data_IF_135220196515
#
_entry.id   IF_135220196515
#
_cell.length_a   1.000
_cell.length_b   1.000
_cell.length_c   1.000
_cell.angle_alpha   90.00
_cell.angle_beta   90.00
_cell.angle_gamma   90.00
#
_symmetry.space_group_name_H-M   'P 1'
#
loop_
_entity.id
_entity.type
_entity.pdbx_description
1 polymer ?
#
# COMPACT_ATOMS: atom_id res chain seq x y z
N UNK A 1 -57.74 -80.38 34.41
CA UNK A 1 -58.71 -81.00 33.38
C UNK A 1 -60.01 -80.22 32.51
N UNK A 2 -60.27 -80.07 31.73
CA UNK A 2 -61.83 -79.46 31.15
C UNK A 2 -61.77 -77.91 31.08
N UNK A 3 -61.85 -76.34 30.56
CA UNK A 3 -62.23 -76.67 29.00
C UNK A 3 -62.84 -75.30 28.62
N UNK A 4 -62.38 -74.15 28.00
CA UNK A 4 -63.57 -73.17 27.20
C UNK A 4 -62.00 -72.66 26.55
N UNK A 5 -62.46 -72.74 25.34
CA UNK A 5 -62.32 -71.78 24.57
C UNK A 5 -63.40 -70.44 23.80
N UNK A 6 -62.65 -69.60 23.26
CA UNK A 6 -63.26 -69.20 21.97
C UNK A 6 -63.51 -67.37 22.21
N UNK A 7 -62.94 -66.70 21.51
CA UNK A 7 -63.32 -65.37 20.35
C UNK A 7 -64.00 -64.38 21.46
N UNK A 8 -63.30 -62.83 20.25
CA UNK A 8 -62.97 -62.70 19.19
C UNK A 8 -62.56 -60.68 19.32
N UNK A 9 -61.81 -60.22 18.50
CA UNK A 9 -62.07 -59.20 18.16
C UNK A 9 -61.11 -58.02 18.59
N UNK A 10 -60.32 -57.00 18.53
CA UNK A 10 -59.57 -56.65 17.59
C UNK A 10 -59.47 -54.90 17.26
N UNK A 11 -58.35 -54.34 16.88
CA UNK A 11 -58.27 -52.70 16.62
C UNK A 11 -57.93 -51.83 18.26
N UNK A 12 -56.00 -51.53 18.15
CA UNK A 12 -55.64 -50.54 17.88
C UNK A 12 -56.39 -49.19 18.09
N UNK A 13 -56.25 -47.89 18.45
CA UNK A 13 -54.54 -47.17 18.57
C UNK A 13 -54.69 -46.28 19.61
N UNK A 14 -53.30 -46.13 20.60
CA UNK A 14 -51.97 -45.31 20.02
C UNK A 14 -52.94 -43.53 20.42
N UNK A 15 -52.84 -42.73 21.05
CA UNK A 15 -52.82 -41.27 21.22
C UNK A 15 -51.40 -41.18 22.00
N UNK A 16 -50.58 -40.52 21.39
CA UNK A 16 -49.57 -40.16 22.36
C UNK A 16 -49.65 -38.67 22.33
N UNK A 17 -49.00 -38.17 23.48
CA UNK A 17 -49.53 -36.77 23.94
C UNK A 17 -48.65 -35.83 23.24
N UNK A 18 -48.88 -34.95 22.63
CA UNK A 18 -47.93 -34.07 21.98
C UNK A 18 -47.59 -32.43 22.80
N UNK A 19 -46.95 -32.77 23.45
CA UNK A 19 -46.04 -31.58 24.07
C UNK A 19 -45.62 -30.59 22.97
N UNK A 20 -46.33 -29.49 22.90
CA UNK A 20 -45.59 -28.75 22.11
C UNK A 20 -44.64 -27.80 22.51
N UNK A 21 -43.59 -28.05 22.68
CA UNK A 21 -42.51 -26.82 22.54
C UNK A 21 -42.34 -26.35 21.22
N UNK A 22 -42.11 -24.78 21.68
CA UNK A 22 -42.59 -23.85 20.83
C UNK A 22 -40.37 -23.57 20.31
N UNK A 23 -40.32 -24.13 18.86
CA UNK A 23 -38.76 -23.90 18.34
C UNK A 23 -38.85 -22.52 18.22
N UNK A 24 -38.12 -21.66 19.03
CA UNK A 24 -37.59 -20.57 19.17
C UNK A 24 -36.41 -20.91 18.09
N UNK A 25 -36.97 -20.52 16.67
CA UNK A 25 -35.98 -20.12 15.60
C UNK A 25 -34.79 -18.72 16.71
N UNK A 26 -33.99 -19.08 16.75
CA UNK A 26 -32.74 -18.14 17.30
C UNK A 26 -32.46 -17.59 15.78
N UNK A 27 -32.93 -16.67 15.18
CA UNK A 27 -32.71 -15.52 14.23
C UNK A 27 -31.20 -15.26 14.35
N UNK A 28 -30.48 -15.78 13.91
CA UNK A 28 -28.61 -15.43 14.22
C UNK A 28 -28.53 -14.09 14.09
N UNK A 29 -28.46 -13.55 14.40
CA UNK A 29 -28.19 -11.92 13.93
C UNK A 29 -27.22 -11.69 13.15
N UNK A 30 -27.39 -10.99 12.20
CA UNK A 30 -26.50 -10.92 10.89
C UNK A 30 -25.60 -10.26 11.46
N UNK A 31 -24.46 -10.62 11.38
CA UNK A 31 -23.04 -9.84 12.08
C UNK A 31 -23.01 -8.69 10.99
N UNK A 32 -22.37 -7.24 11.47
CA UNK A 32 -22.11 -6.16 11.07
C UNK A 32 -21.59 -6.23 9.63
N UNK A 33 -20.57 -7.33 9.21
CA UNK A 33 -19.86 -7.50 8.00
C UNK A 33 -20.74 -8.14 7.08
N UNK A 34 -21.93 -9.32 7.51
CA UNK A 34 -22.80 -9.65 6.58
C UNK A 34 -23.81 -8.50 6.01
N UNK A 35 -23.93 -7.49 6.87
CA UNK A 35 -24.90 -6.13 6.54
C UNK A 35 -24.48 -5.60 5.32
N UNK A 36 -22.88 -5.30 5.81
CA UNK A 36 -22.13 -4.34 5.05
C UNK A 36 -22.31 -4.77 3.82
N UNK A 37 -21.70 -6.59 2.97
CA UNK A 37 -21.82 -7.49 2.37
C UNK A 37 -23.27 -6.99 1.45
N UNK A 38 -24.53 -7.13 1.94
CA UNK A 38 -25.60 -7.04 1.46
C UNK A 38 -25.49 -5.22 0.52
N UNK A 39 -25.56 -4.69 1.49
CA UNK A 39 -25.34 -3.25 1.24
C UNK A 39 -24.58 -2.86 -0.10
N UNK A 40 -23.35 -3.64 -0.21
CA UNK A 40 -22.29 -3.82 -1.23
C UNK A 40 -22.75 -4.27 -2.47
N UNK A 41 -23.41 -5.43 -2.22
CA UNK A 41 -24.12 -6.10 -3.69
C UNK A 41 -25.29 -5.25 -4.13
N UNK A 42 -26.38 -5.38 -3.45
CA UNK A 42 -26.98 -3.89 -4.01
C UNK A 42 -26.84 -2.47 -4.38
N UNK A 43 -25.39 -2.23 -4.21
CA UNK A 43 -25.35 -0.44 -4.54
C UNK A 43 -24.57 -0.87 -5.48
N UNK A 44 -23.78 -1.86 -5.77
CA UNK A 44 -22.64 -2.06 -6.93
C UNK A 44 -24.01 -2.36 -7.83
N UNK A 45 -25.12 -3.08 -7.93
CA UNK A 45 -26.05 -3.74 -8.67
C UNK A 45 -26.91 -2.78 -9.50
N UNK A 46 -26.88 -1.59 -8.66
CA UNK A 46 -27.48 -0.28 -9.19
C UNK A 46 -27.02 0.27 -10.17
N UNK A 47 -25.23 0.38 -10.58
CA UNK A 47 -24.45 0.58 -11.25
C UNK A 47 -24.17 -0.53 -12.71
N UNK A 48 -24.98 -1.27 -12.33
CA UNK A 48 -24.50 -2.39 -13.26
C UNK A 48 -24.06 -2.18 -14.95
N UNK A 49 -24.56 -1.39 -15.52
CA UNK A 49 -24.21 -0.88 -16.74
C UNK A 49 -22.78 -0.52 -16.68
N UNK A 50 -22.15 0.23 -15.30
CA UNK A 50 -20.18 0.19 -15.70
C UNK A 50 -19.68 -0.95 -15.91
N UNK A 51 -19.97 -1.85 -15.28
CA UNK A 51 -19.36 -3.40 -14.63
C UNK A 51 -19.62 -4.72 -15.25
N UNK A 52 -19.21 -5.41 -15.71
CA UNK A 52 -18.92 -6.16 -16.47
C UNK A 52 -19.75 -7.50 -16.36
N UNK A 53 -20.68 -7.74 -14.33
CA UNK A 53 -21.57 -8.52 -14.18
C UNK A 53 -22.22 -8.09 -13.44
N UNK A 54 -23.22 -8.60 -12.67
CA UNK A 54 -24.37 -8.12 -11.56
C UNK A 54 -23.41 -9.20 -10.72
N UNK A 55 -22.68 -8.53 -9.69
CA UNK A 55 -22.37 -8.91 -7.96
C UNK A 55 -23.23 -10.25 -7.20
N UNK A 56 -22.40 -10.78 -7.09
CA UNK A 56 -23.14 -11.23 -6.03
C UNK A 56 -22.13 -11.76 -4.83
N UNK A 57 -23.36 -12.14 -3.81
CA UNK A 57 -22.60 -12.08 -2.19
C UNK A 57 -21.30 -12.37 -1.99
N UNK A 58 -20.87 -13.84 -2.91
CA UNK A 58 -19.45 -14.44 -3.01
C UNK A 58 -18.24 -13.46 -3.75
N UNK A 59 -18.88 -12.49 -4.03
CA UNK A 59 -17.86 -11.92 -4.64
C UNK A 59 -17.81 -10.39 -3.82
N UNK A 60 -17.69 -10.74 -2.37
CA UNK A 60 -17.59 -9.67 -1.56
C UNK A 60 -16.80 -10.35 -0.35
N UNK A 61 -15.48 -10.25 -0.61
CA UNK A 61 -14.99 -10.88 0.68
C UNK A 61 -14.79 -9.50 1.96
N UNK A 62 -15.06 -9.21 2.93
CA UNK A 62 -15.10 -8.52 4.12
C UNK A 62 -14.70 -9.45 5.12
N UNK A 63 -13.69 -8.60 6.10
CA UNK A 63 -13.62 -8.71 7.56
C UNK A 63 -13.19 -8.12 8.28
N UNK A 64 -13.63 -7.56 8.97
CA UNK A 64 -13.15 -6.55 10.48
C UNK A 64 -13.67 -5.05 9.72
N UNK A 65 -14.49 -4.47 8.19
CA UNK A 65 -14.92 -3.64 7.81
C UNK A 65 -13.67 -3.43 6.42
N UNK A 66 -12.38 -3.97 6.24
CA UNK A 66 -11.80 -4.27 5.13
C UNK A 66 -12.15 -5.11 4.47
N UNK A 67 -12.13 -4.89 3.37
CA UNK A 67 -12.20 -6.49 2.30
C UNK A 67 -11.71 -6.21 0.70
N UNK A 68 -12.45 -6.73 -0.06
CA UNK A 68 -12.25 -7.23 -1.43
C UNK A 68 -13.67 -7.20 -2.11
N UNK A 69 -13.73 -6.28 -3.23
CA UNK A 69 -14.59 -6.95 -4.31
C UNK A 69 -14.27 -7.32 -5.52
N UNK A 70 -14.34 -8.68 -5.72
CA UNK A 70 -14.13 -8.98 -7.30
C UNK A 70 -15.27 -8.92 -8.00
N UNK A 71 -14.96 -7.89 -9.32
CA UNK A 71 -16.14 -7.73 -10.28
C UNK A 71 -15.27 -7.71 -11.82
N UNK A 72 -14.27 -8.31 -11.96
CA UNK A 72 -14.00 -9.28 -13.06
C UNK A 72 -13.23 -9.78 -12.84
N UNK A 73 -13.51 -11.33 -12.19
CA UNK A 73 -12.46 -12.54 -11.81
C UNK A 73 -11.54 -12.71 -13.47
N UNK A 74 -11.41 -12.47 -14.30
CA UNK A 74 -10.96 -12.56 -15.77
C UNK A 74 -9.54 -11.82 -15.82
N UNK A 75 -9.97 -10.86 -15.69
CA UNK A 75 -9.10 -9.72 -15.12
C UNK A 75 -8.45 -9.19 -14.27
N UNK A 76 -8.74 -9.92 -12.99
CA UNK A 76 -8.33 -9.70 -11.48
C UNK A 76 -8.63 -8.16 -11.23
N UNK A 77 -9.73 -7.44 -11.84
CA UNK A 77 -10.55 -6.33 -11.39
C UNK A 77 -11.12 -6.04 -10.25
N UNK A 78 -10.63 -5.18 -9.12
CA UNK A 78 -11.32 -5.41 -7.97
C UNK A 78 -11.33 -4.17 -6.99
N UNK A 79 -12.59 -3.76 -6.14
CA UNK A 79 -12.22 -2.60 -5.47
C UNK A 79 -11.85 -3.04 -4.03
N UNK A 80 -11.28 -2.44 -3.38
CA UNK A 80 -10.71 -1.92 -2.26
C UNK A 80 -12.06 -1.93 -1.38
N UNK A 81 -12.40 -1.85 0.38
CA UNK A 81 -13.73 -1.64 0.60
C UNK A 81 -13.23 -1.52 1.76
N UNK A 82 -13.48 0.09 2.10
CA UNK A 82 -12.83 0.55 3.29
C UNK A 82 -14.26 1.50 4.17
N UNK A 83 -14.35 0.63 5.16
CA UNK A 83 -15.61 1.19 6.22
C UNK A 83 -14.90 2.25 7.37
N UNK A 84 -15.47 3.50 7.28
CA UNK A 84 -15.17 4.41 8.52
C UNK A 84 -14.82 3.57 9.89
N UNK A 85 -15.59 2.76 10.21
CA UNK A 85 -15.32 2.30 11.59
C UNK A 85 -16.29 0.81 11.75
N UNK A 86 -15.28 -0.09 11.83
CA UNK A 86 -15.50 -1.15 11.56
C UNK A 86 -16.73 -1.77 12.19
N UNK A 87 -17.08 -1.10 13.20
CA UNK A 87 -17.62 -1.46 14.76
C UNK A 87 -18.93 -1.19 14.57
N UNK A 88 -19.26 -0.16 13.40
CA UNK A 88 -20.66 0.11 13.36
C UNK A 88 -21.50 -0.48 11.92
N UNK A 89 -22.66 -1.39 11.81
CA UNK A 89 -22.30 -1.91 10.54
C UNK A 89 -23.31 -0.78 9.63
N UNK A 90 -23.40 -0.14 10.20
CA UNK A 90 -24.07 1.43 9.38
C UNK A 90 -22.85 2.22 8.78
N UNK A 91 -21.98 1.80 9.66
CA UNK A 91 -20.60 2.81 9.27
C UNK A 91 -20.65 3.43 7.34
N UNK A 92 -20.46 4.40 6.93
CA UNK A 92 -19.99 4.76 5.45
C UNK A 92 -19.29 3.79 5.08
N UNK A 93 -19.23 3.25 4.18
CA UNK A 93 -18.64 2.71 2.91
C UNK A 93 -18.07 3.07 1.85
N UNK A 94 -16.69 3.03 1.14
CA UNK A 94 -16.26 3.37 0.21
C UNK A 94 -15.34 2.45 -0.62
N UNK A 95 -15.96 2.27 -1.91
CA UNK A 95 -15.45 1.23 -2.57
C UNK A 95 -14.28 2.05 -3.77
N UNK A 96 -13.54 1.61 -3.60
CA UNK A 96 -11.84 2.03 -4.46
C UNK A 96 -11.61 1.50 -5.41
N UNK A 97 -11.48 1.39 -6.34
CA UNK A 97 -11.58 0.45 -7.53
C UNK A 97 -9.42 0.33 -7.16
N UNK A 98 -8.66 -0.82 -7.36
CA UNK A 98 -7.74 -0.64 -7.23
C UNK A 98 -6.46 -1.16 -8.63
N UNK A 99 -5.47 -1.07 -8.63
CA UNK A 99 -4.85 -1.22 -9.60
C UNK A 99 -4.94 -0.42 -10.88
N UNK A 100 -5.65 0.95 -11.28
CA UNK A 100 -6.54 1.71 -11.98
C UNK A 100 -5.72 2.06 -12.85
N UNK A 101 -4.43 2.87 -12.54
CA UNK A 101 -3.41 3.46 -13.39
C UNK A 101 -2.78 2.98 -14.77
N UNK A 102 -3.06 1.26 -14.40
CA UNK A 102 -2.41 0.23 -15.77
C UNK A 102 -3.41 0.36 -16.59
N UNK A 103 -4.68 0.71 -16.67
CA UNK A 103 -5.73 0.65 -17.60
C UNK A 103 -5.67 1.79 -18.68
N UNK A 104 -4.62 1.74 -19.18
CA UNK A 104 -4.24 3.04 -20.27
C UNK A 104 -3.85 2.29 -21.23
N UNK A 105 -4.82 2.35 -23.10
CA UNK A 105 -3.99 2.10 -23.66
C UNK A 105 -2.78 2.02 -24.00
N UNK A 106 -2.09 3.19 -23.51
CA UNK A 106 -0.42 3.35 -24.23
C UNK A 106 0.36 2.43 -22.97
N UNK A 107 -0.15 1.88 -21.86
CA UNK A 107 0.85 1.28 -21.31
C UNK A 107 0.34 -0.40 -20.75
N UNK A 108 -0.96 -0.55 -20.86
CA UNK A 108 -1.60 -2.24 -20.85
C UNK A 108 -1.28 -2.63 -21.86
N UNK A 109 -0.83 -3.69 -21.46
CA UNK A 109 -0.78 -4.72 -22.20
C UNK A 109 -1.73 -6.51 -21.20
N UNK A 110 -1.85 -6.66 -22.43
CA UNK A 110 -2.78 -7.89 -21.57
C UNK A 110 -2.30 -8.82 -21.02
N UNK A 111 -2.61 -10.00 -20.26
CA UNK A 111 -1.84 -11.22 -19.04
C UNK A 111 -1.36 -11.55 -20.87
N UNK A 112 -2.18 -12.19 -21.83
CA UNK A 112 -2.04 -12.94 -22.53
C UNK A 112 -0.97 -12.80 -23.70
N UNK A 113 -0.74 -11.41 -23.90
CA UNK A 113 0.27 -10.59 -24.85
C UNK A 113 1.33 -10.54 -23.85
N UNK A 114 1.92 -10.07 -22.63
CA UNK A 114 2.75 -10.19 -21.82
C UNK A 114 3.53 -11.86 -21.73
N UNK A 115 2.64 -12.67 -21.37
CA UNK A 115 3.50 -14.11 -21.28
C UNK A 115 3.43 -14.47 -22.63
N UNK A 116 2.94 -14.00 -24.11
CA UNK A 116 4.02 -14.41 -24.95
C UNK A 116 5.03 -13.37 -25.56
N UNK A 117 5.45 -12.67 -24.98
CA UNK A 117 6.44 -12.01 -25.35
C UNK A 117 7.54 -11.78 -24.10
N UNK A 118 7.90 -12.24 -23.02
CA UNK A 118 8.17 -12.01 -22.22
C UNK A 118 9.35 -12.02 -22.32
N UNK A 119 9.93 -13.33 -22.51
CA UNK A 119 11.50 -13.44 -23.22
C UNK A 119 11.98 -12.13 -23.82
N UNK A 120 11.29 -12.05 -24.95
CA UNK A 120 11.88 -10.85 -25.93
C UNK A 120 11.99 -9.49 -24.92
N UNK A 121 10.87 -9.10 -24.20
CA UNK A 121 10.76 -8.22 -23.09
C UNK A 121 11.83 -7.77 -22.15
N UNK A 122 12.54 -9.17 -21.71
CA UNK A 122 13.63 -9.19 -20.75
C UNK A 122 14.61 -9.05 -21.45
N UNK A 123 14.87 -9.81 -22.99
CA UNK A 123 16.29 -9.60 -24.24
C UNK A 123 16.20 -8.26 -24.17
N UNK A 124 14.82 -7.34 -24.41
CA UNK A 124 15.44 -6.15 -25.01
C UNK A 124 15.53 -5.10 -23.75
N UNK A 125 15.14 -5.12 -22.08
CA UNK A 125 15.56 -4.72 -21.06
C UNK A 125 17.09 -5.15 -21.13
N UNK A 126 17.46 -6.20 -20.89
CA UNK A 126 18.88 -6.31 -20.79
C UNK A 126 19.91 -5.81 -22.31
N UNK A 127 19.15 -5.79 -23.10
CA UNK A 127 19.98 -5.07 -24.38
C UNK A 127 19.87 -3.49 -24.29
N UNK A 128 18.95 -2.89 -23.40
CA UNK A 128 18.74 -1.37 -23.86
C UNK A 128 17.81 -1.02 -24.45
N UNK A 129 17.17 -2.15 -25.60
CA UNK A 129 16.22 -1.69 -26.48
C UNK A 129 14.97 -1.65 -26.05
N UNK A 130 14.14 -0.91 -27.19
CA UNK A 130 12.98 -1.08 -26.77
C UNK A 130 12.19 -2.31 -26.73
N UNK A 131 11.27 -2.56 -25.83
CA UNK A 131 10.70 -3.50 -25.74
C UNK A 131 9.42 -3.24 -26.73
N UNK A 132 9.05 -4.89 -26.92
CA UNK A 132 8.06 -4.66 -28.11
C UNK A 132 6.27 -4.45 -27.29
N UNK A 133 5.61 -3.92 -27.93
CA UNK A 133 4.33 -3.01 -27.74
C UNK A 133 3.03 -3.72 -28.23
N UNK A 134 2.03 -3.76 -27.48
CA UNK A 134 0.79 -4.49 -28.01
C UNK A 134 -0.43 -3.04 -29.00
N UNK A 135 -0.30 -3.62 -29.50
CA UNK A 135 -0.71 -2.05 -30.92
C UNK A 135 -2.25 -1.45 -29.74
N UNK A 136 -2.17 -0.14 -29.27
CA UNK A 136 -3.01 0.68 -28.51
C UNK A 136 -4.11 0.53 -28.77
N UNK A 137 -5.11 0.31 -29.89
CA UNK A 137 -5.99 0.34 -30.55
C UNK A 137 -6.81 -0.84 -30.29
N UNK A 138 -5.90 -2.29 -30.53
CA UNK A 138 -6.54 -3.57 -29.78
C UNK A 138 -6.74 -3.58 -28.32
N UNK A 139 -5.85 -3.04 -27.43
CA UNK A 139 -5.69 -2.85 -26.13
C UNK A 139 -7.34 -2.00 -25.98
N UNK A 140 -7.65 -0.76 -26.04
CA UNK A 140 -8.59 -0.01 -25.96
C UNK A 140 -9.41 -0.45 -25.94
N UNK A 141 -9.91 -1.61 -27.39
CA UNK A 141 -11.09 -1.91 -27.56
C UNK A 141 -11.35 -3.30 -26.27
N UNK A 142 -10.18 -3.90 -26.43
CA UNK A 142 -10.00 -5.30 -25.27
C UNK A 142 -10.65 -4.38 -23.45
N UNK A 143 -9.76 -3.54 -23.86
CA UNK A 143 -9.93 -2.42 -22.05
C UNK A 143 -11.67 -2.33 -22.30
N UNK A 144 -12.37 -1.46 -23.30
CA UNK A 144 -13.74 -1.45 -23.31
C UNK A 144 -14.80 -2.76 -23.27
N UNK A 145 -14.39 -3.62 -23.73
CA UNK A 145 -14.90 -4.94 -23.59
C UNK A 145 -15.12 -5.66 -22.12
N UNK A 146 -14.01 -5.29 -21.93
CA UNK A 146 -14.07 -5.68 -20.09
C UNK A 146 -14.29 -4.54 -19.22
N UNK A 147 -14.49 -3.81 -19.75
CA UNK A 147 -14.69 -2.33 -18.94
C UNK A 147 -14.11 -1.60 -17.81
N UNK A 148 -12.90 -1.53 -18.17
CA UNK A 148 -12.02 -1.67 -17.35
C UNK A 148 -11.53 0.09 -18.16
N UNK A 149 -11.40 0.68 -16.95
CA UNK A 149 -11.04 2.28 -17.79
C UNK A 149 -9.74 2.64 -16.29
N UNK A 150 -8.89 3.55 -16.78
CA UNK A 150 -8.14 4.74 -15.88
C UNK A 150 -8.71 6.11 -15.22
N UNK A 151 -10.27 5.83 -15.50
CA UNK A 151 -11.38 6.57 -14.57
C UNK A 151 -12.16 5.89 -14.27
N UNK A 152 -12.39 4.74 -13.53
CA UNK A 152 -13.53 3.98 -13.28
C UNK A 152 -14.22 4.74 -11.85
N UNK A 153 -15.90 4.22 -11.54
CA UNK A 153 -16.36 4.56 -10.37
C UNK A 153 -15.85 4.45 -9.29
N UNK A 154 -15.85 5.37 -8.07
CA UNK A 154 -15.54 5.31 -6.56
C UNK A 154 -17.17 5.70 -6.05
N UNK A 155 -17.54 4.11 -5.68
CA UNK A 155 -18.57 4.08 -4.88
C UNK A 155 -18.59 4.64 -3.09
N UNK A 156 -19.68 5.17 -3.02
CA UNK A 156 -20.11 5.53 -1.74
C UNK A 156 -21.34 5.57 -0.77
N UNK A 157 -21.57 4.60 -0.24
CA UNK A 157 -22.57 4.15 0.76
C UNK A 157 -22.62 4.57 1.57
N UNK A 158 -23.11 6.12 1.86
CA UNK A 158 -22.93 6.87 3.55
C UNK A 158 -24.05 6.28 4.80
N UNK A 159 -24.09 6.66 5.81
CA UNK A 159 -24.25 6.14 7.16
C UNK A 159 -26.05 5.91 7.09
N UNK A 160 -26.73 6.76 6.29
CA UNK A 160 -27.90 6.72 5.63
C UNK A 160 -28.70 5.24 4.51
N UNK A 161 -27.50 5.18 4.16
CA UNK A 161 -27.20 3.66 3.14
C UNK A 161 -27.66 4.40 1.51
N UNK A 162 -27.47 5.54 1.33
CA UNK A 162 -27.90 6.12 0.66
C UNK A 162 -26.42 5.82 -0.34
N UNK A 163 -26.55 5.68 -1.71
CA UNK A 163 -25.47 5.13 -2.59
C UNK A 163 -25.12 6.49 -3.75
N UNK A 164 -23.74 7.03 -3.62
CA UNK A 164 -23.13 7.87 -4.75
C UNK A 164 -22.34 7.82 -5.84
N UNK A 165 -22.51 8.23 -6.34
CA UNK A 165 -20.50 7.90 -7.43
C UNK A 165 -19.62 9.09 -7.19
N UNK A 166 -18.70 8.99 -7.76
CA UNK A 166 -17.83 9.89 -8.51
C UNK A 166 -16.67 9.19 -9.19
N UNK A 167 -16.21 10.15 -10.22
CA UNK A 167 -14.98 9.23 -10.95
C UNK A 167 -13.71 9.19 -10.09
N UNK A 168 -12.68 8.21 -10.43
CA UNK A 168 -11.72 8.27 -9.73
C UNK A 168 -10.67 9.39 -9.99
N UNK A 169 -10.64 10.02 -11.06
CA UNK A 169 -9.73 10.60 -11.43
C UNK A 169 -10.19 12.48 -10.21
N UNK A 170 -11.51 12.37 -10.51
CA UNK A 170 -12.12 13.64 -9.42
C UNK A 170 -11.80 13.31 -8.04
N UNK A 171 -12.42 11.85 -7.45
CA UNK A 171 -11.92 11.61 -5.94
C UNK A 171 -10.40 11.76 -5.63
N UNK A 172 -9.59 11.19 -6.41
CA UNK A 172 -8.19 11.11 -6.26
C UNK A 172 -7.67 12.55 -6.02
N UNK A 173 -8.36 13.76 -7.34
CA UNK A 173 -7.67 15.03 -7.06
C UNK A 173 -8.12 15.77 -5.75
N UNK A 174 -9.65 15.67 -5.51
CA UNK A 174 -10.07 15.92 -4.67
C UNK A 174 -8.97 15.82 -3.06
N UNK A 175 -8.96 14.39 -2.75
CA UNK A 175 -8.17 13.65 -1.94
C UNK A 175 -6.39 14.60 -1.74
N UNK A 176 -6.02 15.15 -2.99
CA UNK A 176 -4.59 15.04 -3.19
C UNK A 176 -4.52 17.05 -2.86
N UNK A 177 -5.86 17.38 -3.66
CA UNK A 177 -5.69 19.09 -2.79
C UNK A 177 -6.07 19.34 -1.60
N UNK A 178 -6.74 18.22 -0.28
CA UNK A 178 -7.62 18.37 0.46
C UNK A 178 -6.14 18.17 1.49
N UNK A 179 -5.24 16.95 1.25
CA UNK A 179 -4.64 16.60 2.24
C UNK A 179 -3.29 16.56 1.81
N UNK A 180 -2.47 16.75 0.48
CA UNK A 180 -1.29 16.54 0.50
C UNK A 180 -0.48 18.10 -0.39
N UNK A 181 -1.50 19.30 -0.12
CA UNK A 181 -0.74 20.56 -0.67
C UNK A 181 -0.47 21.50 0.87
N UNK A 182 0.36 21.92 0.37
CA UNK A 182 1.39 22.67 1.49
C UNK A 182 2.12 23.76 1.00
N UNK A 183 1.93 24.86 1.01
CA UNK A 183 2.27 26.28 0.82
C UNK A 183 1.81 26.04 -0.72
N UNK A 184 0.96 26.12 -0.98
CA UNK A 184 0.40 25.93 -2.44
C UNK A 184 0.98 24.91 -3.55
N UNK A 185 1.42 24.13 -3.27
CA UNK A 185 2.39 23.11 -3.51
C UNK A 185 1.69 21.33 -3.33
N UNK A 186 2.08 20.63 -4.37
CA UNK A 186 1.63 19.42 -3.86
C UNK A 186 3.41 18.47 -4.15
N UNK A 187 3.54 17.88 -3.18
CA UNK A 187 4.66 17.55 -2.95
C UNK A 187 4.83 16.08 -3.76
N UNK A 188 5.18 15.32 -4.24
CA UNK A 188 5.67 14.06 -4.72
C UNK A 188 7.11 13.91 -4.49
N UNK A 189 6.87 12.32 -4.58
CA UNK A 189 7.89 11.06 -4.70
C UNK A 189 7.96 10.42 -5.65
N UNK A 190 9.16 9.85 -5.90
CA UNK A 190 9.34 8.50 -6.48
C UNK A 190 10.70 8.28 -6.65
N UNK A 191 10.83 6.33 -6.62
CA UNK A 191 11.59 5.77 -5.99
C UNK A 191 12.97 5.79 -7.78
N UNK A 192 13.78 5.44 -7.57
CA UNK A 192 14.72 5.48 -8.50
C UNK A 192 14.89 4.18 -9.11
N UNK A 193 14.94 4.50 -10.55
CA UNK A 193 14.98 2.70 -10.73
C UNK A 193 16.61 2.07 -11.31
N UNK A 194 17.42 3.18 -11.58
CA UNK A 194 18.81 2.34 -11.66
C UNK A 194 19.40 3.71 -10.91
N UNK A 195 21.04 2.99 -10.85
CA UNK A 195 21.86 3.44 -10.17
C UNK A 195 22.10 5.33 -10.74
N UNK A 196 22.33 5.40 -11.74
CA UNK A 196 22.65 6.27 -12.40
C UNK A 196 21.34 8.05 -12.27
N UNK A 197 20.42 7.50 -12.35
CA UNK A 197 19.09 8.36 -12.34
C UNK A 197 19.38 9.77 -11.64
N UNK A 198 20.07 9.96 -10.14
CA UNK A 198 19.95 11.31 -9.65
C UNK A 198 21.01 11.81 -10.02
N UNK A 199 22.25 11.55 -11.23
CA UNK A 199 22.85 12.49 -11.86
C UNK A 199 22.10 13.23 -13.09
N UNK A 200 21.20 12.26 -13.45
CA UNK A 200 20.04 12.55 -14.70
C UNK A 200 19.42 14.25 -14.70
N UNK A 201 18.67 13.72 -13.17
CA UNK A 201 17.95 14.91 -12.68
C UNK A 201 18.59 16.06 -11.77
N UNK A 202 19.74 15.43 -11.46
CA UNK A 202 20.33 17.17 -11.36
C UNK A 202 20.89 18.09 -12.69
N UNK A 203 20.61 16.76 -13.41
CA UNK A 203 21.02 18.39 -14.49
C UNK A 203 20.09 18.55 -15.48
N UNK A 204 18.67 18.19 -14.73
CA UNK A 204 17.57 18.66 -15.97
C UNK A 204 17.14 17.62 -16.56
N UNK A 205 17.69 16.65 -16.29
CA UNK A 205 17.35 15.32 -17.67
C UNK A 205 16.45 14.46 -16.99
N UNK A 206 15.20 13.98 -18.31
CA UNK A 206 13.93 13.21 -18.16
C UNK A 206 14.88 12.02 -17.79
N UNK A 207 15.30 10.87 -17.19
CA UNK A 207 15.72 9.75 -17.22
C UNK A 207 14.85 8.78 -18.03
N UNK A 208 15.69 7.56 -18.72
CA UNK A 208 14.58 6.77 -19.81
C UNK A 208 13.79 5.65 -18.83
N UNK A 209 12.90 5.18 -18.66
CA UNK A 209 11.81 4.44 -17.70
C UNK A 209 10.86 5.39 -16.80
N UNK A 210 11.37 6.60 -16.49
CA UNK A 210 10.00 7.31 -15.55
C UNK A 210 9.09 7.24 -15.91
N UNK A 211 8.64 6.48 -14.88
CA UNK A 211 6.76 5.95 -15.19
C UNK A 211 6.07 6.79 -13.51
N UNK A 212 6.22 7.00 -12.47
CA UNK A 212 5.00 7.29 -11.50
C UNK A 212 5.88 8.23 -10.58
N UNK A 213 4.83 8.68 -9.64
CA UNK A 213 5.28 9.55 -8.51
C UNK A 213 4.26 9.08 -7.69
N UNK A 214 4.09 9.60 -6.15
CA UNK A 214 3.02 8.95 -5.41
C UNK A 214 3.52 10.43 -3.76
N UNK A 215 2.23 10.66 -3.07
CA UNK A 215 1.75 11.58 -2.65
C UNK A 215 2.87 11.42 -1.29
N UNK A 216 3.37 10.28 -1.00
CA UNK A 216 4.31 9.98 0.40
C UNK A 216 5.44 9.45 -0.06
N UNK A 217 6.43 9.39 0.93
CA UNK A 217 7.79 9.05 0.77
C UNK A 217 7.77 7.49 0.72
N UNK A 218 6.97 6.96 1.55
CA UNK A 218 6.88 5.52 1.68
C UNK A 218 6.58 4.61 0.62
N UNK A 219 5.83 5.09 -0.18
CA UNK A 219 5.50 4.51 -1.84
C UNK A 219 6.45 4.53 -2.68
N UNK A 220 7.23 5.67 -2.73
CA UNK A 220 8.60 6.25 -3.40
C UNK A 220 9.84 4.78 -2.79
N UNK A 221 9.89 4.81 -1.59
CA UNK A 221 10.49 3.92 -1.23
C UNK A 221 10.52 2.26 -1.19
N UNK A 222 9.32 2.05 -1.23
CA UNK A 222 9.14 0.35 -1.86
C UNK A 222 9.67 0.22 -2.95
N UNK A 223 9.44 1.18 -4.18
CA UNK A 223 10.15 1.09 -4.79
C UNK A 223 11.80 1.58 -5.37
N UNK A 224 11.49 2.54 -4.73
CA UNK A 224 13.53 2.52 -4.47
C UNK A 224 14.25 1.42 -3.87
N UNK A 225 13.81 0.76 -3.37
CA UNK A 225 14.36 -0.69 -2.75
C UNK A 225 14.70 -1.95 -3.78
N UNK A 226 13.97 -1.79 -4.78
CA UNK A 226 13.98 -2.61 -6.39
C UNK A 226 15.09 -2.56 -6.65
N UNK A 227 16.28 -1.68 -6.42
CA UNK A 227 17.16 -1.13 -7.32
C UNK A 227 18.17 -1.61 -6.12
N UNK A 228 19.32 -2.56 -6.79
CA UNK A 228 20.10 -3.27 -6.38
C UNK A 228 20.96 -2.44 -5.79
N UNK A 229 21.49 -1.42 -5.78
CA UNK A 229 22.44 -0.32 -5.38
C UNK A 229 21.82 0.34 -4.01
N UNK A 230 20.50 0.57 -4.02
CA UNK A 230 19.63 1.38 -3.27
C UNK A 230 20.14 1.09 -0.90
N UNK A 231 20.41 -0.02 -1.36
CA UNK A 231 21.17 0.30 0.13
C UNK A 231 22.74 0.44 0.24
N UNK A 232 23.40 0.84 -0.79
CA UNK A 232 24.46 1.60 -0.95
C UNK A 232 24.54 3.09 -0.81
N UNK A 233 23.50 3.43 -1.94
CA UNK A 233 23.02 4.69 -1.85
C UNK A 233 22.61 5.46 -0.65
N UNK A 234 21.87 4.39 0.04
CA UNK A 234 21.58 4.90 0.99
C UNK A 234 22.46 5.44 2.50
N UNK A 235 23.56 3.96 1.94
CA UNK A 235 24.40 4.17 2.98
C UNK A 235 25.78 5.31 2.99
N UNK A 236 25.43 5.93 1.58
CA UNK A 236 26.05 6.78 1.02
C UNK A 236 26.00 8.05 1.48
N UNK A 237 24.64 8.00 1.55
CA UNK A 237 23.47 9.13 1.57
C UNK A 237 23.02 9.89 1.16
N UNK A 238 22.91 8.81 -0.30
CA UNK A 238 22.31 8.99 -1.29
C UNK A 238 21.19 8.63 -1.74
N UNK A 239 19.75 8.69 -0.93
CA UNK A 239 18.99 7.65 -0.77
C UNK A 239 18.13 7.97 -2.04
N UNK A 240 18.24 6.78 -2.99
CA UNK A 240 17.53 7.02 -4.20
C UNK A 240 15.64 7.23 -4.15
N UNK A 241 15.66 8.31 -3.81
CA UNK A 241 13.93 9.05 -3.36
C UNK A 241 14.04 9.97 -4.02
N UNK A 242 13.11 10.35 -4.60
CA UNK A 242 13.25 11.87 -5.68
C UNK A 242 12.25 12.32 -4.98
N UNK A 243 12.35 14.19 -4.57
CA UNK A 243 11.58 14.96 -4.25
C UNK A 243 11.23 15.55 -5.28
N UNK A 244 9.76 16.45 -5.51
CA UNK A 244 9.39 16.91 -6.43
C UNK A 244 8.37 17.96 -6.05
N UNK A 245 8.54 19.09 -6.49
CA UNK A 245 7.57 19.88 -5.78
C UNK A 245 6.83 21.22 -7.24
N UNK A 246 5.56 20.77 -7.05
CA UNK A 246 4.92 21.00 -8.56
C UNK A 246 3.70 21.96 -7.97
N UNK A 247 3.41 22.75 -7.97
CA UNK A 247 2.39 23.82 -8.59
C UNK A 247 1.31 23.67 -8.23
N UNK A 248 0.43 24.04 -7.50
CA UNK A 248 -1.14 23.59 -7.17
C UNK A 248 -1.43 24.12 -8.32
N UNK A 249 -1.59 25.08 -9.41
CA UNK A 249 -2.27 25.60 -10.37
C UNK A 249 -2.08 24.28 -11.79
N UNK A 250 -0.28 24.15 -11.94
CA UNK A 250 0.18 22.96 -12.83
C UNK A 250 -0.22 21.54 -12.20
N UNK A 251 -0.20 21.19 -10.94
CA UNK A 251 -1.00 19.93 -10.38
C UNK A 251 -2.73 19.61 -11.73
N UNK A 252 -2.68 20.26 -11.18
CA UNK A 252 -4.49 20.81 -11.81
C UNK A 252 -4.65 20.56 -13.59
N UNK A 253 -3.82 21.55 -14.13
CA UNK A 253 -3.30 21.38 -15.31
C UNK A 253 -2.80 19.67 -15.98
N UNK A 254 -1.56 19.20 -15.03
CA UNK A 254 -1.29 18.27 -15.38
C UNK A 254 -2.33 16.79 -15.30
N UNK A 255 -3.65 17.02 -14.57
CA UNK A 255 -3.91 15.63 -13.53
C UNK A 255 -5.07 15.87 -14.32
N UNK A 256 -6.06 17.43 -14.95
CA UNK A 256 -7.23 17.61 -15.13
C UNK A 256 -7.32 17.82 -16.40
N UNK A 257 -6.39 18.72 -17.41
CA UNK A 257 -6.72 18.80 -18.80
C UNK A 257 -6.67 17.81 -19.86
N UNK A 258 -7.18 18.01 -20.48
CA UNK A 258 -7.15 17.50 -22.00
C UNK A 258 -8.00 16.03 -21.84
N UNK A 259 -8.37 14.75 -22.54
CA UNK A 259 -8.55 13.66 -22.61
C UNK A 259 -7.67 12.46 -22.16
N UNK A 260 -6.44 12.93 -21.96
CA UNK A 260 -5.17 12.05 -21.89
C UNK A 260 -4.43 12.86 -20.89
N UNK A 261 -4.63 12.91 -19.63
CA UNK A 261 -4.17 14.42 -18.72
C UNK A 261 -2.10 13.15 -19.12
N UNK A 262 -1.82 14.50 -19.11
CA UNK A 262 -0.14 14.28 -18.69
C UNK A 262 0.47 13.69 -17.80
N UNK A 263 -0.41 13.67 -16.51
CA UNK A 263 -0.48 13.03 -15.38
C UNK A 263 -1.59 12.42 -15.21
N UNK A 264 -1.95 10.77 -14.84
CA UNK A 264 -2.73 10.01 -14.16
C UNK A 264 -3.24 9.48 -13.26
N UNK A 265 -3.76 9.93 -12.11
CA UNK A 265 -3.92 9.68 -11.06
C UNK A 265 -4.62 8.28 -10.82
N UNK A 266 -4.14 7.34 -9.65
CA UNK A 266 -4.69 6.25 -9.71
C UNK A 266 -4.41 5.40 -8.03
N UNK A 267 -4.86 4.56 -7.65
CA UNK A 267 -4.29 3.39 -6.93
C UNK A 267 -3.73 1.98 -7.07
N UNK A 268 -3.19 1.89 -6.15
CA UNK A 268 -2.48 0.26 -6.20
C UNK A 268 -2.58 0.18 -4.98
N UNK A 269 -2.64 -1.59 -5.16
CA UNK A 269 -2.06 -2.70 -4.02
C UNK A 269 -1.47 -3.52 -4.47
N UNK A 270 -0.35 -4.04 -3.74
CA UNK A 270 0.68 -5.24 -4.23
C UNK A 270 -0.17 -6.73 -4.31
N UNK A 271 0.27 -6.86 -5.36
CA UNK A 271 -0.21 -8.30 -5.52
C UNK A 271 0.27 -9.31 -4.46
N UNK A 272 0.64 -9.21 -3.71
CA UNK A 272 1.53 -9.72 -2.92
C UNK A 272 0.26 -9.11 -1.28
N UNK A 273 -0.63 -8.03 -0.98
CA UNK A 273 -1.30 -8.01 -0.44
C UNK A 273 -2.54 -8.63 -0.58
N UNK A 274 -2.89 -8.43 -2.16
CA UNK A 274 -3.92 -9.69 -2.29
C UNK A 274 -4.29 -11.10 -1.64
N UNK A 275 -2.67 -11.63 -2.30
CA UNK A 275 -2.65 -13.24 -1.92
C UNK A 275 -2.83 -13.35 -0.64
N UNK A 276 -1.95 -12.21 0.48
CA UNK A 276 -2.33 -12.47 1.85
C UNK A 276 -3.64 -12.10 2.43
N UNK A 277 -4.29 -11.24 1.58
CA UNK A 277 -6.21 -11.37 2.16
C UNK A 277 -6.85 -12.38 1.74
N UNK A 278 -6.56 -13.12 0.70
CA UNK A 278 -7.33 -14.21 0.22
C UNK A 278 -6.37 -15.30 1.41
N UNK A 279 -5.60 -15.37 2.10
CA UNK A 279 -5.21 -16.48 2.85
C UNK A 279 -5.39 -16.43 4.68
N UNK A 280 -5.75 -14.51 4.92
CA UNK A 280 -6.07 -14.06 6.31
C UNK A 280 -7.06 -13.42 6.65
N UNK A 281 -7.77 -12.97 5.74
CA UNK A 281 -8.48 -12.28 5.36
C UNK A 281 -8.06 -10.73 5.59
N UNK A 282 -6.72 -10.22 5.66
CA UNK A 282 -6.43 -9.13 5.90
C UNK A 282 -5.09 -8.83 4.82
N UNK A 283 -5.34 -7.38 4.36
CA UNK A 283 -4.52 -7.28 3.49
C UNK A 283 -3.03 -7.00 4.46
N UNK A 284 -1.71 -7.30 4.25
CA UNK A 284 -0.66 -7.18 4.77
C UNK A 284 0.38 -7.17 3.82
N UNK A 285 1.60 -6.59 4.65
CA UNK A 285 2.93 -6.13 3.45
C UNK A 285 4.05 -7.11 4.20
N UNK A 286 4.46 -7.69 3.31
CA UNK A 286 6.00 -8.54 3.68
C UNK A 286 6.96 -7.45 3.92
N UNK A 287 7.08 -6.20 3.98
CA UNK A 287 7.81 -5.47 3.91
C UNK A 287 7.64 -4.75 5.13
N UNK A 288 6.38 -4.80 6.26
CA UNK A 288 6.50 -4.83 7.63
C UNK A 288 6.50 -6.24 8.44
N UNK A 289 7.08 -7.63 7.66
CA UNK A 289 7.37 -8.88 8.39
C UNK A 289 5.80 -9.74 8.40
N UNK A 290 4.97 -8.86 7.52
CA UNK A 290 3.36 -9.76 7.46
C UNK A 290 2.48 -9.10 8.18
N UNK A 291 3.03 -7.78 8.48
CA UNK A 291 1.80 -6.64 9.42
C UNK A 291 0.83 -6.31 8.42
N UNK A 292 -0.31 -5.42 8.97
CA UNK A 292 -1.44 -4.91 8.32
C UNK A 292 -0.39 -4.02 7.64
N UNK A 293 -0.98 -3.67 6.21
CA UNK A 293 -0.72 -2.88 5.15
C UNK A 293 -0.72 -1.61 5.39
N UNK A 294 -0.01 -0.85 5.25
CA UNK A 294 0.76 0.20 5.45
C UNK A 294 0.04 1.36 4.07
N UNK A 295 -1.09 1.66 3.94
CA UNK A 295 -1.74 2.22 2.58
C UNK A 295 -1.77 3.48 2.96
N UNK A 296 -2.48 4.78 2.39
CA UNK A 296 -2.68 6.44 2.34
C UNK A 296 -3.50 6.31 3.56
N UNK A 297 -3.34 7.01 4.78
CA UNK A 297 -4.05 7.45 5.68
C UNK A 297 -5.07 6.27 6.00
N UNK A 298 -6.10 6.98 5.80
CA UNK A 298 -7.72 6.42 6.47
C UNK A 298 -8.38 5.56 5.29
N UNK A 299 -7.37 5.86 4.15
CA UNK A 299 -8.16 5.25 2.94
C UNK A 299 -7.30 3.94 2.84
N UNK A 300 -6.38 3.18 2.60
CA UNK A 300 -5.88 2.19 3.13
C UNK A 300 -5.47 1.15 2.03
N UNK A 301 -5.80 2.30 0.37
CA UNK A 301 -4.68 1.79 -0.75
C UNK A 301 -3.32 2.78 -1.09
N UNK A 302 -2.55 2.49 -1.95
CA UNK A 302 -1.52 3.41 -2.36
C UNK A 302 -2.36 3.91 -3.61
N UNK A 303 -1.38 5.27 -3.68
CA UNK A 303 -2.13 6.49 -4.73
C UNK A 303 -0.38 6.39 -5.50
N UNK A 304 -1.10 5.93 -6.68
CA UNK A 304 0.02 6.38 -7.98
C UNK A 304 -0.56 7.34 -8.66
N UNK A 305 1.03 8.27 -9.40
CA UNK A 305 0.47 8.76 -10.59
C UNK A 305 1.28 8.45 -11.98
N UNK A 306 0.82 8.10 -12.92
CA UNK A 306 1.39 7.64 -13.60
C UNK A 306 1.81 8.85 -14.90
N UNK A 307 2.44 8.93 -15.40
CA UNK A 307 3.05 9.52 -16.27
C UNK A 307 3.06 9.44 -18.07
N UNK A 308 2.42 9.99 -18.61
CA UNK A 308 2.64 9.64 -20.27
C UNK A 308 4.24 10.78 -20.53
N UNK A 309 4.52 10.38 -21.93
CA UNK A 309 5.87 11.23 -22.36
C UNK A 309 5.68 12.58 -22.09
N UNK A 310 4.87 13.61 -22.25
CA UNK A 310 4.73 14.82 -21.99
C UNK A 310 4.66 14.96 -20.54
N UNK A 311 3.59 14.09 -19.67
CA UNK A 311 4.06 14.63 -18.24
C UNK A 311 5.57 13.93 -17.38
N UNK A 312 6.01 13.10 -18.29
CA UNK A 312 7.32 12.80 -17.36
C UNK A 312 8.24 13.60 -18.08
N UNK A 313 8.26 14.83 -19.13
CA UNK A 313 9.24 15.81 -19.49
C UNK A 313 8.86 16.97 -18.73
N UNK A 314 7.78 17.17 -18.35
CA UNK A 314 6.66 18.54 -17.59
C UNK A 314 7.68 18.00 -15.86
N UNK A 315 7.50 16.96 -15.34
CA UNK A 315 7.81 16.54 -14.32
C UNK A 315 9.84 16.48 -13.77
N UNK A 316 10.64 17.24 -15.19
CA UNK A 316 12.03 17.24 -14.76
C UNK A 316 11.94 18.24 -14.43
N UNK A 317 11.13 19.61 -14.70
CA UNK A 317 11.17 21.08 -14.55
C UNK A 317 10.86 21.17 -12.75
N UNK A 318 10.41 19.78 -11.76
CA UNK A 318 9.77 20.14 -11.02
C UNK A 318 10.52 19.30 -9.64
N UNK A 319 11.32 18.73 -10.06
CA UNK A 319 12.48 17.88 -9.31
C UNK A 319 13.34 18.59 -8.49
N UNK A 320 13.11 18.82 -7.32
CA UNK A 320 13.50 19.77 -6.48
C UNK A 320 15.04 19.32 -5.80
N UNK A 321 15.16 17.97 -5.26
CA UNK A 321 16.12 17.31 -4.39
C UNK A 321 15.80 16.24 -4.22
N UNK A 322 16.76 15.02 -3.25
CA UNK A 322 17.40 13.92 -3.16
C UNK A 322 16.06 13.67 -1.50
N UNK A 323 15.81 12.57 -1.11
CA UNK A 323 15.12 12.82 -0.32
C UNK A 323 16.16 12.19 1.04
N UNK A 324 16.25 12.89 1.78
CA UNK A 324 17.47 12.67 3.31
C UNK A 324 16.76 11.40 4.24
N UNK A 325 17.84 11.01 4.50
CA UNK A 325 17.58 9.88 5.52
C UNK A 325 16.96 10.10 6.80
N UNK A 326 17.00 11.83 7.17
CA UNK A 326 16.27 12.09 8.27
C UNK A 326 14.51 12.27 7.96
N UNK A 327 14.46 12.75 6.59
CA UNK A 327 12.98 12.68 5.83
C UNK A 327 12.45 11.31 5.76
N UNK A 328 13.05 10.40 5.33
CA UNK A 328 12.64 9.24 5.07
C UNK A 328 12.47 8.45 6.46
N UNK A 329 12.91 8.93 7.72
CA UNK A 329 12.61 8.31 8.91
C UNK A 329 11.19 8.68 9.44
N UNK A 330 11.36 10.26 9.09
CA UNK A 330 10.28 11.03 10.21
C UNK A 330 8.77 10.09 8.82
N UNK A 331 8.87 10.29 8.17
CA UNK A 331 7.69 10.10 6.83
C UNK A 331 7.35 8.64 7.28
N UNK A 332 8.15 7.36 7.06
CA UNK A 332 8.08 6.01 7.66
C UNK A 332 7.61 5.96 8.91
N UNK A 333 8.09 6.38 9.72
CA UNK A 333 7.36 6.38 11.39
C UNK A 333 5.66 7.30 11.45
N UNK A 334 5.75 8.22 10.85
CA UNK A 334 4.21 8.95 10.85
C UNK A 334 3.78 7.80 9.81
N UNK A 335 3.75 6.87 9.12
CA UNK A 335 2.85 6.25 8.41
C UNK A 335 2.59 4.89 8.95
N UNK A 336 4.23 4.22 10.43
CA UNK A 336 3.89 3.54 11.24
C UNK A 336 2.68 3.98 12.14
N UNK A 337 2.74 4.52 12.62
CA UNK A 337 1.95 5.43 13.69
C UNK A 337 0.19 5.26 13.28
N UNK A 338 -0.16 5.73 12.14
CA UNK A 338 -1.18 6.16 11.49
C UNK A 338 -1.80 4.86 11.07
N UNK A 339 -0.86 3.87 10.06
CA UNK A 339 -1.44 2.69 10.26
C UNK A 339 -1.85 1.87 11.99
N UNK A 340 -1.01 1.92 13.07
CA UNK A 340 -1.06 1.46 14.51
C UNK A 340 -2.66 2.17 14.74
N UNK A 341 -3.13 3.17 14.56
CA UNK A 341 -4.37 4.11 14.97
C UNK A 341 -5.28 3.66 14.12
N UNK A 342 -5.03 3.24 12.98
CA UNK A 342 -6.17 2.92 12.18
C UNK A 342 -6.40 1.15 12.40
N UNK A 343 -5.28 0.49 13.02
CA UNK A 343 -5.43 -0.92 13.05
C UNK A 343 -6.19 -1.24 14.43
N UNK A 344 -5.92 -0.56 15.49
CA UNK A 344 -6.71 -0.61 16.82
C UNK A 344 -7.97 0.08 16.82
N UNK A 345 -8.32 0.99 15.81
CA UNK A 345 -9.70 1.08 15.72
C UNK A 345 -10.70 0.17 15.14
N UNK A 346 -9.93 -0.83 14.12
CA UNK A 346 -10.65 -2.05 13.33
C UNK A 346 -10.39 -2.93 14.67
N UNK A 347 -10.09 -3.00 15.21
CA UNK A 347 -9.32 -4.29 15.72
C UNK A 347 -9.15 -3.91 17.70
N UNK A 348 -10.59 -3.40 17.86
CA UNK A 348 -9.80 -2.84 19.47
C UNK A 348 -9.73 -3.63 20.57
N UNK A 349 -10.38 -4.84 20.12
CA UNK A 349 -9.79 -6.55 21.02
C UNK A 349 -8.42 -7.09 21.08
N UNK A 350 -7.42 -6.54 20.21
CA UNK A 350 -6.27 -6.88 19.66
C UNK A 350 -5.53 -5.13 20.19
N UNK A 351 -5.97 -4.26 20.76
CA UNK A 351 -5.34 -3.01 20.56
C UNK A 351 -4.16 -2.88 21.03
N UNK A 352 -3.98 -3.22 22.19
CA UNK A 352 -2.44 -3.63 23.04
C UNK A 352 -1.48 -4.14 22.13
N UNK A 353 -1.79 -5.61 21.59
CA UNK A 353 -0.76 -6.35 20.83
C UNK A 353 -0.29 -5.49 19.80
N UNK A 354 -1.70 -5.12 19.07
CA UNK A 354 -1.40 -4.41 17.91
C UNK A 354 -0.17 -3.00 17.93
N UNK A 355 -0.88 -2.33 19.19
CA UNK A 355 0.03 -0.97 19.80
C UNK A 355 1.46 -0.97 19.66
N UNK A 356 1.81 -2.25 20.64
CA UNK A 356 3.11 -3.20 21.16
C UNK A 356 3.80 -3.29 19.76
N UNK A 357 3.41 -4.00 19.25
CA UNK A 357 3.88 -4.52 17.46
C UNK A 357 4.46 -3.70 16.51
N UNK A 358 3.31 -2.45 16.70
CA UNK A 358 3.87 -0.66 16.07
C UNK A 358 4.79 0.09 16.49
N UNK A 359 4.99 -0.38 17.98
CA UNK A 359 6.00 0.92 18.82
C UNK A 359 7.43 -0.35 18.67
N UNK A 360 7.45 -1.32 18.68
CA UNK A 360 8.77 -1.85 18.27
C UNK A 360 9.40 -1.78 16.61
N UNK A 361 8.20 -1.77 15.70
CA UNK A 361 8.45 -1.21 14.21
C UNK A 361 9.27 0.23 14.49
N UNK A 362 8.90 0.98 15.01
CA UNK A 362 8.36 2.77 15.16
C UNK A 362 10.15 2.85 15.63
N UNK A 363 10.50 1.96 16.95
CA UNK A 363 11.96 1.99 17.49
C UNK A 363 12.83 1.43 16.71
N UNK A 364 12.39 0.43 16.02
CA UNK A 364 13.71 -0.46 15.17
C UNK A 364 14.28 0.91 13.93
N UNK A 365 12.95 1.61 13.49
CA UNK A 365 13.23 2.47 11.83
C UNK A 365 14.22 3.83 12.27
N UNK A 366 13.54 4.41 13.93
CA UNK A 366 14.29 5.12 14.61
C UNK A 366 15.96 4.71 14.75
N UNK A 367 15.89 3.56 15.04
CA UNK A 367 17.52 3.15 15.24
C UNK A 367 18.08 2.75 14.29
N UNK A 368 17.65 2.07 13.13
CA UNK A 368 18.34 2.42 11.58
C UNK A 368 18.59 3.76 11.02
N UNK A 369 17.44 4.84 10.92
CA UNK A 369 18.16 5.46 11.18
C UNK A 369 19.10 6.87 11.72
N UNK A 370 19.07 6.49 12.75
CA UNK A 370 20.30 7.17 13.19
C UNK A 370 21.61 6.41 13.37
N UNK A 371 21.92 4.68 13.07
CA UNK A 371 23.19 4.51 12.85
C UNK A 371 23.08 4.80 11.15
N UNK A 372 22.41 4.90 10.05
CA UNK A 372 22.84 5.34 8.63
C UNK A 372 23.23 6.66 8.78
N UNK A 373 22.49 7.51 10.04
CA UNK A 373 23.12 9.15 10.03
C UNK A 373 24.79 8.74 10.48
N UNK A 374 25.01 8.16 11.90
CA UNK A 374 26.53 8.17 12.68
C UNK A 374 27.01 7.72 11.07
N UNK A 375 26.95 6.43 10.06
CA UNK A 375 28.17 6.34 9.27
C UNK A 375 27.69 7.11 8.29
N UNK A 376 27.13 7.70 7.86
CA UNK A 376 27.08 8.77 6.49
C UNK A 376 28.02 10.05 7.05
N UNK A 377 27.94 10.56 8.64
CA UNK A 377 28.36 11.73 9.06
C UNK A 377 29.75 11.76 9.28
N UNK A 378 30.66 10.04 9.24
CA UNK A 378 31.71 9.75 9.87
C UNK A 378 31.67 10.17 11.72
N UNK A 379 30.69 9.60 12.75
CA UNK A 379 30.80 9.26 14.16
C UNK A 379 31.49 8.32 14.35
N UNK A 380 32.70 8.29 15.45
CA UNK A 380 33.34 7.28 15.78
C UNK A 380 33.36 6.06 15.93
N UNK A 381 34.04 5.29 15.64
CA UNK A 381 33.69 3.36 15.54
C UNK A 381 33.14 3.00 16.36
N UNK A 382 33.46 3.29 17.47
CA UNK A 382 32.30 3.16 18.96
C UNK A 382 31.09 3.24 18.94
N UNK A 383 30.61 4.66 18.67
CA UNK A 383 29.24 5.12 18.68
C UNK A 383 28.84 4.33 17.87
N UNK A 384 29.11 4.32 16.15
CA UNK A 384 28.30 3.49 15.26
C UNK A 384 28.48 2.08 15.84
N UNK A 385 29.55 1.33 16.18
CA UNK A 385 28.91 0.03 16.98
C UNK A 385 28.17 -0.41 17.70
N UNK A 386 28.13 0.60 18.80
CA UNK A 386 26.71 0.76 19.78
C UNK A 386 25.46 0.64 19.61
N UNK A 387 25.29 1.87 17.83
CA UNK A 387 24.09 2.14 17.54
C UNK A 387 23.59 0.46 17.23
N UNK A 388 24.53 0.18 16.44
CA UNK A 388 24.11 -0.95 15.35
C UNK A 388 23.88 -2.08 16.43
N UNK A 389 24.90 -2.50 17.28
CA UNK A 389 24.23 -3.30 18.73
C UNK A 389 22.74 -2.73 19.02
N UNK A 390 22.21 -1.72 19.68
CA UNK A 390 21.08 -1.56 20.05
C UNK A 390 20.13 -1.18 18.72
N UNK A 391 20.27 -1.39 17.38
CA UNK A 391 19.83 -1.24 16.25
C UNK A 391 19.74 -3.11 16.73
N UNK A 392 20.35 -4.52 16.64
CA UNK A 392 20.21 -5.80 16.51
C UNK A 392 18.97 -6.21 17.71
N UNK A 393 19.75 -5.25 19.06
CA UNK A 393 19.03 -5.86 19.66
C UNK A 393 17.14 -5.32 19.73
N UNK A 394 17.00 -4.47 19.24
CA UNK A 394 15.43 -4.01 18.97
C UNK A 394 14.61 -4.72 18.15
N UNK A 395 13.80 -5.70 18.48
CA UNK A 395 12.50 -5.77 18.18
C UNK A 395 12.04 -5.53 16.73
N UNK A 396 11.22 -6.62 15.96
CA UNK A 396 11.15 -6.61 15.25
C UNK A 396 11.87 -6.47 14.17
N UNK A 397 11.38 -6.71 12.16
CA UNK A 397 11.60 -6.40 11.36
C UNK A 397 12.55 -5.21 11.22
N UNK A 398 12.99 -4.80 10.40
CA UNK A 398 14.00 -4.13 9.70
C UNK A 398 13.03 -3.02 8.64
N UNK A 399 12.90 -1.78 9.10
CA UNK A 399 12.03 -1.30 7.78
C UNK A 399 12.20 0.01 6.97
N UNK A 400 14.02 0.59 6.62
CA UNK A 400 14.11 1.02 5.71
C UNK A 400 14.99 -0.29 5.40
N UNK A 401 15.48 -1.25 5.44
CA UNK A 401 16.66 -1.87 4.65
C UNK A 401 16.57 -3.56 4.22
N UNK A 402 15.39 -3.46 5.33
CA UNK A 402 14.72 -5.23 4.74
C UNK A 402 14.43 -5.54 3.52
N UNK A 403 15.61 -5.61 2.42
CA UNK A 403 14.80 -6.96 1.91
C UNK A 403 15.63 -6.09 -0.26
N UNK A 404 15.48 -7.44 -0.44
CA UNK A 404 16.12 -7.83 -1.95
C UNK A 404 17.37 -7.37 -2.76
N UNK A 405 18.99 -7.78 -1.68
CA UNK A 405 19.65 -7.70 -2.63
C UNK A 405 20.44 -8.88 -1.56
N UNK A 406 21.39 -9.81 -2.87
CA UNK A 406 22.00 -10.57 -2.12
C UNK A 406 23.26 -10.18 -0.91
N UNK A 407 23.10 -9.22 -0.52
CA UNK A 407 24.28 -8.54 0.76
C UNK A 407 23.45 -8.06 2.25
N UNK A 408 23.63 -8.71 3.19
CA UNK A 408 23.10 -8.41 4.31
C UNK A 408 23.38 -7.05 4.99
N UNK A 409 22.39 -5.96 4.87
CA UNK A 409 22.27 -4.43 5.49
C UNK A 409 23.92 -4.54 7.09
N UNK A 410 23.71 -5.91 7.62
CA UNK A 410 24.47 -5.83 8.70
C UNK A 410 25.84 -5.73 8.50
N UNK A 411 26.19 -6.71 7.47
CA UNK A 411 27.46 -6.91 6.30
C UNK A 411 27.95 -5.83 5.95
N UNK A 412 27.39 -4.67 5.05
CA UNK A 412 27.86 -3.62 4.73
C UNK A 412 27.84 -2.60 5.85
N UNK A 413 26.95 -2.55 6.36
CA UNK A 413 27.53 -1.28 7.89
C UNK A 413 28.68 -1.97 8.76
N UNK A 414 28.51 -3.27 8.80
CA UNK A 414 30.14 -3.58 9.51
C UNK A 414 31.47 -3.10 8.77
N UNK A 415 31.29 -3.62 7.30
CA UNK A 415 32.35 -2.69 6.86
C UNK A 415 32.46 -1.28 6.34
N UNK A 416 31.61 -0.68 6.81
CA UNK A 416 31.55 0.59 6.33
C UNK A 416 32.21 1.17 8.06
N UNK A 417 32.06 1.03 9.14
CA UNK A 417 31.96 0.69 10.46
C UNK A 417 33.91 0.89 10.43
N UNK A 418 34.10 -0.17 10.33
CA UNK A 418 35.59 -0.68 9.98
C UNK A 418 36.16 0.17 9.41
N UNK A 419 35.92 1.12 8.61
CA UNK A 419 36.66 2.13 7.49
C UNK A 419 36.64 3.68 8.09
N UNK A 420 36.07 3.22 9.05
CA UNK A 420 35.63 4.92 10.05
C UNK A 420 37.14 4.92 10.67
N UNK A 421 37.41 3.81 11.17
CA UNK A 421 39.12 3.98 12.17
C UNK A 421 39.93 3.99 11.05
N UNK A 422 40.12 4.24 10.02
CA UNK A 422 40.91 4.50 9.28
C UNK A 422 40.86 6.20 8.25
N UNK A 423 40.26 7.11 8.90
CA UNK A 423 40.23 8.38 8.77
C UNK A 423 40.89 9.13 9.80
N UNK A 424 41.62 9.72 9.76
CA UNK A 424 42.40 10.81 10.56
C UNK A 424 41.06 11.64 11.65
N UNK A 425 41.37 11.16 13.08
CA UNK A 425 40.75 11.98 14.32
C UNK A 425 40.92 13.52 13.68
N UNK A 426 39.85 14.25 12.54
CA UNK A 426 39.65 15.35 12.34
C UNK A 426 37.77 15.49 12.82
N UNK A 427 37.46 14.86 13.75
CA UNK A 427 35.89 15.49 14.31
C UNK A 427 36.21 16.60 14.76
N UNK A 428 35.79 17.88 13.41
CA UNK A 428 35.27 19.48 14.21
C UNK A 428 34.00 19.15 15.72
N UNK A 429 34.23 20.15 16.27
CA UNK A 429 33.87 20.26 17.73
C UNK A 429 31.65 20.56 17.63
N UNK A 430 31.53 20.61 16.28
CA UNK A 430 30.59 20.31 15.77
C UNK A 430 29.86 18.89 15.82
N UNK A 431 30.79 17.95 15.24
CA UNK A 431 30.84 16.42 15.02
C UNK A 431 30.71 15.70 16.69
N UNK A 432 31.62 16.26 17.49
CA UNK A 432 31.65 16.24 18.35
C UNK A 432 30.05 16.01 19.67
N UNK A 433 30.02 17.27 19.30
CA UNK A 433 28.33 17.70 19.77
C UNK A 433 27.25 17.22 19.39
N UNK A 434 27.31 16.68 17.94
CA UNK A 434 26.12 15.96 17.37
C UNK A 434 26.40 14.44 18.11
N UNK A 435 27.48 13.92 18.15
CA UNK A 435 27.85 12.47 18.00
C UNK A 435 27.57 12.36 20.07
N UNK A 436 27.49 13.26 20.88
CA UNK A 436 27.15 13.37 22.52
C UNK A 436 25.96 13.49 22.52
N UNK A 437 25.12 13.87 21.66
CA UNK A 437 23.46 14.16 21.78
C UNK A 437 23.06 12.81 20.86
N UNK A 438 23.35 12.19 20.42
CA UNK A 438 23.19 11.30 19.74
C UNK A 438 23.68 9.65 20.79
N UNK A 439 24.67 9.92 21.42
CA UNK A 439 25.09 8.80 22.16
C UNK A 439 24.10 9.21 23.62
N UNK A 440 23.68 9.92 23.71
CA UNK A 440 22.84 10.29 24.78
C UNK A 440 21.10 10.07 24.47
N UNK A 441 20.80 9.99 23.20
CA UNK A 441 19.71 9.91 22.64
C UNK A 441 19.29 8.42 22.08
N UNK A 442 20.68 7.38 22.10
CA UNK A 442 20.79 6.00 21.52
C UNK A 442 19.97 5.12 22.46
N UNK A 443 19.86 5.48 24.01
CA UNK A 443 18.97 4.87 24.43
C UNK A 443 17.75 4.95 25.07
N UNK A 444 17.07 6.08 24.28
CA UNK A 444 15.40 6.64 24.04
C UNK A 444 15.04 7.13 22.80
N UNK A 445 13.96 6.59 22.42
CA UNK A 445 13.00 7.15 21.17
C UNK A 445 12.90 8.57 20.61
N UNK A 446 13.32 8.64 22.26
CA UNK A 446 13.10 10.95 22.04
C UNK A 446 14.44 11.49 21.39
N UNK A 447 13.99 12.87 20.68
CA UNK A 447 14.62 13.58 20.32
C UNK A 447 15.74 14.07 19.28
N UNK A 448 15.07 13.69 18.42
CA UNK A 448 15.88 13.28 17.05
C UNK A 448 15.61 14.19 15.60
N UNK A 449 13.89 13.46 15.80
CA UNK A 449 13.20 12.75 14.36
C UNK A 449 12.25 13.80 14.91
N UNK A 450 12.06 14.96 15.40
CA UNK A 450 10.38 15.46 15.54
C UNK A 450 10.63 16.54 14.89
#
# INVERSE_FOLDING_TARGET
MNTASLKTISKKMTLMGLAFLPLVAFAQEKSADDIRRELIVKAFNTYSQEFVGTLTADDVKIKDGIGRVDVNKEVKYSYYIQTENPADPKSPITLIPMATSRYAPTYYQTDEWWDAHKAEIDEAKRKGMRPPQQDSAEVAEWLKKMKLSTNPIVLQIDAKQKVSSVRLQQFLSEYYMKNFVQDGKVVLYRGGERATETGDWLRGVRPKGSRYWTPTANYGWRYARKNATFLQELIDGKPPIYVFEVPLAEFKRLTQEGRWPDLTLGTELTKQAHNNFDMRGTFTDNIGGGLDYMGIGKIGVEFEIRSNSAGANSMSRYFKRVVTIQELVTDRVKIIRETSARVQQMRPQNADATRAAFLAREEKTILEGKLLYAVQNGFSQETAKYMLTAMQQARGPAELTDSLSGENFISLIQQRIARLASRPAQMNEELQKLEAAFAKSAMTCNGVFH
#
